data_IF_422695151858
#
_entry.id   IF_422695151858
#
_cell.length_a   1.000
_cell.length_b   1.000
_cell.length_c   1.000
_cell.angle_alpha   90.00
_cell.angle_beta   90.00
_cell.angle_gamma   90.00
#
_symmetry.space_group_name_H-M   'P 1'
#
loop_
_entity.id
_entity.type
_entity.pdbx_description
1 polymer ?
#
# COMPACT_ATOMS: atom_id res chain seq x y z
N UNK A 1 23.10 -0.34 -6.63
CA UNK A 1 22.24 0.99 -6.69
C UNK A 1 21.46 1.42 -8.01
N UNK A 2 22.99 1.15 -9.22
CA UNK A 2 22.33 1.37 -10.41
C UNK A 2 20.66 0.72 -10.71
N UNK A 3 20.72 -0.67 -10.56
CA UNK A 3 19.64 -1.51 -10.87
C UNK A 3 18.12 -0.90 -10.19
N UNK A 4 18.52 0.13 -8.70
CA UNK A 4 17.69 0.32 -8.33
C UNK A 4 17.27 1.91 -8.51
N UNK A 5 17.86 2.73 -9.17
CA UNK A 5 18.08 3.83 -9.74
C UNK A 5 17.70 3.73 -11.26
N UNK A 6 17.69 2.51 -11.52
CA UNK A 6 17.15 2.40 -12.92
C UNK A 6 15.18 1.68 -12.80
N UNK A 7 15.04 1.29 -11.29
CA UNK A 7 13.89 0.55 -10.90
C UNK A 7 12.88 1.99 -11.13
N UNK A 8 13.58 2.81 -10.14
CA UNK A 8 12.87 4.20 -10.11
C UNK A 8 12.66 4.82 -11.39
N UNK A 9 14.02 4.78 -12.22
CA UNK A 9 13.68 5.04 -13.50
C UNK A 9 12.52 4.83 -14.39
N UNK A 10 12.41 3.69 -14.79
CA UNK A 10 11.40 2.97 -15.59
C UNK A 10 9.95 2.95 -14.32
N UNK A 11 9.86 3.26 -13.25
CA UNK A 11 8.57 2.78 -12.35
C UNK A 11 8.01 4.85 -12.74
N UNK A 12 8.67 5.92 -12.89
CA UNK A 12 8.38 7.17 -13.09
C UNK A 12 8.04 7.14 -14.85
N UNK A 13 8.64 6.83 -15.72
CA UNK A 13 8.33 6.42 -16.62
C UNK A 13 6.92 5.46 -17.86
N UNK A 14 6.64 4.52 -16.35
CA UNK A 14 5.47 3.59 -16.82
C UNK A 14 4.24 4.34 -16.15
N UNK A 15 4.61 4.99 -14.79
CA UNK A 15 3.48 5.80 -13.87
C UNK A 15 3.04 6.97 -13.66
N UNK A 16 4.03 7.72 -14.40
CA UNK A 16 3.85 9.46 -14.63
C UNK A 16 3.94 9.91 -16.23
N UNK A 17 2.77 10.41 -16.65
CA UNK A 17 2.26 11.02 -17.91
C UNK A 17 3.66 12.23 -17.76
N UNK A 18 4.74 12.06 -19.13
CA UNK A 18 5.54 13.33 -19.24
C UNK A 18 5.26 14.27 -20.36
N UNK A 19 4.05 13.67 -21.04
CA UNK A 19 3.02 14.71 -21.71
C UNK A 19 3.34 16.09 -20.88
N UNK A 20 3.13 17.79 -22.04
CA UNK A 20 2.51 18.94 -21.30
C UNK A 20 1.11 18.21 -20.54
N UNK A 21 1.03 19.23 -19.61
CA UNK A 21 2.07 20.08 -19.00
C UNK A 21 2.91 19.48 -17.68
N UNK A 22 2.77 17.53 -17.69
CA UNK A 22 3.44 17.50 -16.54
C UNK A 22 5.39 17.45 -16.99
N UNK A 23 5.86 18.27 -15.97
CA UNK A 23 7.33 17.73 -15.64
C UNK A 23 8.26 16.91 -16.35
N UNK A 24 8.90 16.14 -17.05
CA UNK A 24 9.86 15.25 -17.44
C UNK A 24 10.62 15.45 -15.93
N UNK A 25 11.39 14.03 -15.51
CA UNK A 25 12.07 13.76 -14.56
C UNK A 25 13.35 13.85 -15.99
N UNK A 26 14.71 14.48 -15.11
CA UNK A 26 15.53 14.22 -16.57
C UNK A 26 16.76 13.16 -15.89
N UNK A 27 17.27 12.18 -16.69
CA UNK A 27 18.34 11.77 -16.65
C UNK A 27 19.24 12.01 -15.63
N UNK A 28 19.56 13.26 -15.80
CA UNK A 28 20.91 13.65 -14.35
C UNK A 28 19.96 14.06 -12.89
N UNK A 29 18.77 14.09 -13.00
CA UNK A 29 18.14 13.94 -11.43
C UNK A 29 18.03 12.89 -10.87
N UNK A 30 18.13 12.31 -11.74
CA UNK A 30 18.23 10.50 -11.31
C UNK A 30 19.81 9.60 -10.81
N UNK A 31 20.17 10.25 -11.88
CA UNK A 31 21.98 9.77 -11.78
C UNK A 31 22.28 10.34 -10.31
N UNK A 32 21.44 11.37 -9.87
CA UNK A 32 22.09 12.65 -8.83
C UNK A 32 21.60 11.52 -7.58
N UNK A 33 20.63 10.79 -7.51
CA UNK A 33 20.06 9.77 -6.63
C UNK A 33 21.03 8.92 -5.64
N UNK A 34 22.03 8.34 -7.10
CA UNK A 34 23.19 7.47 -6.35
C UNK A 34 24.21 7.75 -5.71
N UNK A 35 24.36 7.27 -4.70
CA UNK A 35 25.56 7.35 -3.77
C UNK A 35 27.00 7.69 -4.85
N UNK A 36 27.24 6.81 -5.45
CA UNK A 36 28.39 7.21 -6.76
C UNK A 36 28.02 7.74 -8.05
N UNK A 37 28.87 8.17 -8.44
CA UNK A 37 28.80 8.44 -10.26
C UNK A 37 27.97 7.26 -11.05
N UNK A 38 26.94 7.37 -11.99
CA UNK A 38 26.39 7.06 -13.12
C UNK A 38 26.20 7.38 -14.26
N UNK A 39 27.36 7.19 -14.84
CA UNK A 39 26.91 7.24 -16.52
C UNK A 39 25.42 7.22 -16.88
N UNK A 40 25.55 8.33 -18.32
CA UNK A 40 24.36 7.90 -19.03
C UNK A 40 23.95 6.62 -19.50
N UNK A 41 25.14 5.67 -19.68
CA UNK A 41 25.01 4.60 -20.71
C UNK A 41 24.38 3.71 -19.18
N UNK A 42 25.38 3.61 -18.23
CA UNK A 42 24.63 3.00 -17.10
C UNK A 42 23.78 2.67 -16.54
N UNK A 43 23.00 4.60 -16.34
CA UNK A 43 21.48 4.03 -16.09
C UNK A 43 20.74 2.94 -17.40
N UNK A 44 20.50 3.48 -18.52
CA UNK A 44 20.06 3.53 -19.75
C UNK A 44 20.03 1.41 -19.83
N UNK A 45 21.53 0.65 -19.20
CA UNK A 45 21.95 -0.23 -19.31
C UNK A 45 21.06 -1.00 -17.98
N UNK A 46 21.49 -0.16 -16.82
CA UNK A 46 20.12 -1.08 -15.67
C UNK A 46 18.65 -0.65 -16.06
N UNK A 47 18.27 0.17 -16.89
CA UNK A 47 17.05 -0.20 -17.48
C UNK A 47 16.58 -1.19 -17.63
N UNK A 48 17.12 -1.30 -19.38
CA UNK A 48 17.46 -2.81 -20.27
C UNK A 48 17.67 -3.51 -19.82
N UNK A 49 18.29 -4.00 -18.62
CA UNK A 49 18.27 -5.07 -17.98
C UNK A 49 17.73 -5.51 -17.12
N UNK A 50 17.01 -4.52 -16.14
CA UNK A 50 15.54 -4.24 -14.92
C UNK A 50 14.56 -5.01 -16.08
N UNK A 51 13.80 -4.53 -17.68
CA UNK A 51 13.05 -4.72 -18.26
C UNK A 51 12.81 -6.44 -18.71
N UNK A 52 14.28 -6.42 -19.33
CA UNK A 52 14.58 -7.77 -20.11
C UNK A 52 14.59 -9.11 -18.46
N UNK A 53 15.06 -8.46 -17.25
CA UNK A 53 14.94 -9.43 -16.03
C UNK A 53 13.20 -9.79 -15.86
N UNK A 54 12.75 -8.96 -16.00
CA UNK A 54 10.76 -9.08 -16.30
C UNK A 54 10.22 -9.50 -17.44
N UNK A 55 10.91 -9.74 -18.04
CA UNK A 55 10.38 -9.85 -19.20
C UNK A 55 9.12 -9.19 -20.02
N UNK A 56 9.52 -7.67 -19.76
CA UNK A 56 9.14 -6.51 -20.14
C UNK A 56 7.61 -6.39 -19.62
N UNK A 57 7.52 -7.58 -18.51
CA UNK A 57 6.21 -7.44 -17.88
C UNK A 57 6.31 -6.69 -16.53
N UNK A 58 5.40 -5.23 -16.40
CA UNK A 58 5.73 -4.91 -15.06
C UNK A 58 4.22 -4.92 -14.61
N UNK A 59 4.36 -4.96 -13.26
CA UNK A 59 3.38 -5.60 -12.20
C UNK A 59 2.25 -4.35 -12.05
N UNK A 60 1.32 -4.70 -11.47
CA UNK A 60 0.11 -3.55 -11.03
C UNK A 60 0.56 -2.72 -10.13
N UNK A 61 -0.09 -1.66 -9.95
CA UNK A 61 -0.03 -0.72 -8.54
C UNK A 61 -0.80 -1.39 -7.58
N UNK A 62 -1.20 -0.93 -6.45
CA UNK A 62 -2.09 -0.57 -5.02
C UNK A 62 -3.33 -0.06 -5.78
N UNK A 63 -2.82 1.35 -6.30
CA UNK A 63 -4.24 2.27 -6.82
C UNK A 63 -5.19 1.27 -7.56
N UNK A 64 -4.58 0.88 -8.22
CA UNK A 64 -5.92 -0.40 -8.99
C UNK A 64 -6.89 -0.87 -8.29
N UNK A 65 -5.88 -1.44 -7.58
CA UNK A 65 -6.79 -2.49 -6.49
C UNK A 65 -7.61 -1.63 -5.77
N UNK A 66 -7.39 -0.52 -5.28
CA UNK A 66 -7.91 0.58 -4.12
C UNK A 66 -9.46 0.85 -4.71
N UNK A 67 -8.69 1.39 -6.19
CA UNK A 67 -10.27 2.67 -7.02
C UNK A 67 -10.99 1.24 -7.57
N UNK A 68 -10.67 0.39 -8.05
CA UNK A 68 -11.73 -1.59 -7.86
C UNK A 68 -12.42 -1.34 -6.49
N UNK A 69 -11.96 -1.40 -5.58
CA UNK A 69 -12.34 -1.89 -4.19
C UNK A 69 -13.17 -1.34 -4.19
N UNK A 70 -13.06 0.62 -4.37
CA UNK A 70 -14.20 1.86 -4.10
C UNK A 70 -15.13 1.59 -5.07
N UNK A 71 -14.81 1.02 -5.97
CA UNK A 71 -16.07 1.17 -6.80
C UNK A 71 -17.21 -0.07 -6.62
N UNK A 72 -16.33 -1.11 -6.69
CA UNK A 72 -17.14 -2.66 -6.39
C UNK A 72 -18.14 -1.94 -4.87
N UNK A 73 -17.66 -1.57 -4.16
CA UNK A 73 -17.90 -1.68 -2.16
C UNK A 73 -18.94 -0.20 -2.44
N UNK A 74 -20.54 0.13 -2.65
CA UNK A 74 -20.75 1.00 -2.07
C UNK A 74 -21.19 1.40 -0.36
N UNK A 75 -20.50 0.42 -0.18
CA UNK A 75 -21.25 -0.09 1.83
C UNK A 75 -19.78 1.28 1.67
N UNK A 76 -18.57 1.05 1.77
CA UNK A 76 -17.15 1.57 1.62
C UNK A 76 -17.46 3.44 1.37
N UNK A 77 -18.20 3.74 0.10
CA UNK A 77 -18.62 5.04 -0.17
C UNK A 77 -19.78 5.54 0.81
N UNK A 78 -20.18 5.11 0.99
CA UNK A 78 -21.61 5.77 2.58
C UNK A 78 -20.75 5.46 3.68
N UNK A 79 -19.58 5.03 4.02
CA UNK A 79 -18.99 5.37 5.45
C UNK A 79 -17.99 6.50 5.46
N UNK A 80 -17.15 6.95 3.97
CA UNK A 80 -16.45 8.11 3.67
C UNK A 80 -16.91 8.85 2.09
N UNK A 81 -18.16 9.42 2.46
CA UNK A 81 -18.89 10.52 1.88
C UNK A 81 -18.50 11.55 1.64
N UNK A 82 -17.64 11.70 2.21
CA UNK A 82 -16.51 13.41 2.05
C UNK A 82 -15.17 12.88 1.41
N UNK A 83 -14.94 13.60 0.52
CA UNK A 83 -13.67 13.18 -0.39
C UNK A 83 -12.26 13.35 0.70
N UNK A 84 -12.16 14.64 1.63
CA UNK A 84 -11.26 14.43 2.72
C UNK A 84 -10.91 13.17 3.26
N UNK A 85 -11.92 12.36 4.44
CA UNK A 85 -11.69 11.21 5.08
C UNK A 85 -11.20 9.66 4.41
N UNK A 86 -11.78 10.07 2.70
CA UNK A 86 -11.70 8.68 1.79
C UNK A 86 -9.70 9.22 1.79
N UNK A 87 -9.32 10.45 1.35
CA UNK A 87 -8.10 10.71 1.09
C UNK A 87 -6.78 10.28 2.07
N UNK A 88 -7.51 10.51 3.37
CA UNK A 88 -6.95 10.03 4.57
C UNK A 88 -6.63 8.93 4.95
N UNK A 89 -7.89 7.73 4.43
CA UNK A 89 -7.71 6.42 4.53
C UNK A 89 -6.60 5.66 3.42
N UNK A 90 -6.64 6.27 2.27
CA UNK A 90 -5.58 6.03 1.25
C UNK A 90 -4.22 6.78 2.16
N UNK A 91 -3.95 7.90 2.36
CA UNK A 91 -3.04 7.75 3.14
C UNK A 91 -2.51 7.28 4.47
N UNK A 92 -3.05 6.63 4.63
CA UNK A 92 -2.73 5.81 6.01
C UNK A 92 -2.45 4.34 5.04
N UNK A 93 -3.43 4.02 4.29
CA UNK A 93 -3.04 2.99 3.23
C UNK A 93 -2.04 2.27 2.65
N UNK A 94 -0.91 4.01 2.31
CA UNK A 94 -0.19 4.20 1.61
C UNK A 94 0.87 3.76 2.45
N UNK A 95 1.13 4.94 4.06
CA UNK A 95 1.73 4.41 4.59
C UNK A 95 2.27 3.52 5.24
N UNK A 96 1.24 1.86 5.38
CA UNK A 96 1.31 0.63 5.51
C UNK A 96 2.01 0.14 4.94
N UNK A 97 2.12 0.11 3.45
CA UNK A 97 2.38 0.09 2.64
C UNK A 97 3.88 0.08 2.42
N UNK A 98 4.42 1.31 2.39
CA UNK A 98 5.28 1.53 2.22
C UNK A 98 6.34 1.18 3.91
N UNK A 99 5.73 0.18 4.51
CA UNK A 99 6.49 0.24 5.48
C UNK A 99 6.64 -1.35 5.25
N UNK A 100 5.63 -2.09 4.91
CA UNK A 100 5.38 -3.57 4.24
C UNK A 100 6.98 -3.73 3.19
N UNK A 101 6.76 -3.18 2.76
CA UNK A 101 7.84 -3.12 1.64
C UNK A 101 9.22 -3.86 2.23
N UNK A 102 9.76 -3.33 3.58
CA UNK A 102 10.79 -3.46 3.91
C UNK A 102 10.65 -4.62 4.90
N UNK A 103 9.70 -5.26 4.12
CA UNK A 103 9.73 -7.08 5.42
C UNK A 103 10.27 -7.66 4.11
N UNK A 104 10.77 -8.68 4.37
CA UNK A 104 11.78 -9.66 3.85
C UNK A 104 10.57 -10.35 2.97
N UNK A 105 10.05 -11.01 3.77
CA UNK A 105 8.75 -11.98 3.09
C UNK A 105 7.85 -11.06 2.33
N UNK A 106 7.55 -9.81 2.20
CA UNK A 106 6.64 -9.13 1.34
C UNK A 106 6.07 -9.80 0.14
N UNK A 107 6.98 -10.51 -0.83
CA UNK A 107 7.37 -10.69 -2.56
C UNK A 107 6.49 -11.74 -2.08
N UNK A 108 5.97 -13.00 -1.09
CA UNK A 108 5.57 -13.87 -1.10
C UNK A 108 3.93 -13.86 -1.27
N UNK A 109 3.74 -12.22 -0.80
CA UNK A 109 1.84 -11.94 -0.90
C UNK A 109 1.79 -11.08 -1.98
N UNK A 110 0.76 -11.61 -2.54
CA UNK A 110 -0.06 -11.23 -3.94
C UNK A 110 -0.29 -9.48 -3.49
N UNK A 111 -0.18 -8.30 -4.83
CA UNK A 111 -0.65 -6.69 -4.29
C UNK A 111 -1.90 -6.47 -3.64
N UNK A 112 -3.01 -7.64 -4.40
CA UNK A 112 -3.93 -7.61 -4.42
C UNK A 112 -4.54 -7.65 -2.70
N UNK A 113 -4.39 -8.40 -1.91
CA UNK A 113 -3.62 -9.00 -0.56
C UNK A 113 -3.26 -7.78 0.05
N UNK A 114 -2.06 -7.34 -0.02
CA UNK A 114 -1.44 -6.40 0.62
C UNK A 114 -2.30 -5.43 0.32
N UNK A 115 -2.97 -4.77 -0.33
CA UNK A 115 -3.72 -3.72 -0.47
C UNK A 115 -4.73 -3.64 0.12
N UNK A 116 -5.20 -4.50 0.31
CA UNK A 116 -6.60 -4.97 0.91
C UNK A 116 -6.51 -4.93 2.87
N UNK A 117 -5.81 -5.86 2.98
CA UNK A 117 -5.04 -5.66 4.56
C UNK A 117 -5.20 -4.02 5.10
N UNK A 118 -3.79 -3.52 3.89
CA UNK A 118 -3.50 -2.09 4.33
C UNK A 118 -4.93 -1.46 4.03
N UNK A 119 -5.78 -1.16 3.58
CA UNK A 119 -7.32 -0.32 3.64
C UNK A 119 -7.17 -0.49 4.05
N UNK A 120 -7.69 -2.25 5.16
CA UNK A 120 -8.85 -2.49 5.72
C UNK A 120 -8.19 -2.24 7.57
N UNK A 121 -7.00 -2.07 7.69
CA UNK A 121 -6.24 -1.44 8.97
C UNK A 121 -6.49 -0.12 9.03
N UNK A 122 -5.99 1.04 7.81
CA UNK A 122 -6.27 1.90 7.84
C UNK A 122 -7.88 2.36 7.91
N UNK A 123 -9.12 1.87 7.56
CA UNK A 123 -10.03 2.14 7.80
C UNK A 123 -10.27 2.32 9.21
N UNK A 124 -9.79 1.01 9.71
CA UNK A 124 -9.87 0.79 11.48
C UNK A 124 -9.40 2.21 12.08
N UNK A 125 -7.76 2.72 11.46
CA UNK A 125 -7.85 3.74 12.25
C UNK A 125 -8.32 5.33 11.85
N UNK A 126 -8.49 5.61 11.16
CA UNK A 126 -9.29 6.43 10.54
C UNK A 126 -10.57 6.42 11.64
N UNK A 127 -11.17 5.67 11.81
CA UNK A 127 -12.50 5.01 12.58
C UNK A 127 -12.06 5.69 13.78
N UNK A 128 -11.23 5.17 14.72
CA UNK A 128 -10.96 5.14 16.17
C UNK A 128 -10.05 6.75 15.82
N UNK A 129 -9.63 7.38 15.10
CA UNK A 129 -9.41 8.63 15.17
C UNK A 129 -10.36 9.95 14.96
N UNK A 130 -11.21 9.58 14.53
CA UNK A 130 -12.92 9.80 14.78
C UNK A 130 -13.08 10.13 15.96
N UNK A 131 -13.25 8.96 16.71
CA UNK A 131 -13.32 8.81 17.76
C UNK A 131 -12.78 9.76 18.91
N UNK A 132 -11.37 9.59 19.23
CA UNK A 132 -10.21 9.38 19.64
C UNK A 132 -10.14 11.13 20.18
N UNK A 133 -10.95 12.04 19.17
CA UNK A 133 -11.58 13.44 19.31
C UNK A 133 -11.41 13.66 20.77
N UNK A 134 -12.01 12.62 21.51
CA UNK A 134 -13.13 12.62 22.59
C UNK A 134 -12.05 11.73 24.26
N UNK A 135 -11.35 12.78 24.41
CA UNK A 135 -10.74 12.28 25.89
C UNK A 135 -10.01 10.77 26.35
N UNK A 136 -8.71 10.23 26.15
CA UNK A 136 -8.42 9.51 26.40
C UNK A 136 -8.85 8.16 27.31
N UNK A 137 -10.06 8.33 28.13
CA UNK A 137 -10.42 7.64 29.59
C UNK A 137 -10.85 6.22 28.25
N UNK A 138 -11.21 6.12 27.25
CA UNK A 138 -12.18 5.31 26.95
C UNK A 138 -11.81 4.40 25.74
N UNK A 139 -9.98 4.28 24.74
CA UNK A 139 -9.62 4.14 24.13
C UNK A 139 -9.86 2.94 23.82
N UNK A 140 -10.64 1.46 24.33
CA UNK A 140 -10.72 0.44 24.78
C UNK A 140 -12.25 0.05 24.28
N UNK A 141 -12.78 0.82 24.79
CA UNK A 141 -14.23 1.05 23.94
C UNK A 141 -14.33 1.66 22.71
N UNK A 142 -14.01 3.03 22.33
CA UNK A 142 -13.56 3.15 20.96
C UNK A 142 -13.41 2.42 20.06
N UNK A 143 -12.21 1.67 20.25
CA UNK A 143 -11.87 0.51 19.60
C UNK A 143 -13.11 -0.57 19.05
N UNK A 144 -13.68 -0.65 20.31
CA UNK A 144 -14.67 -1.93 20.04
C UNK A 144 -15.75 -1.42 19.54
N UNK A 145 -15.94 -0.08 19.28
CA UNK A 145 -16.87 0.35 18.27
C UNK A 145 -16.74 0.61 17.15
N UNK A 146 -15.02 1.03 17.26
CA UNK A 146 -14.69 1.41 15.28
C UNK A 146 -14.93 -0.17 14.91
N UNK A 147 -14.34 -0.84 15.42
CA UNK A 147 -14.36 -2.59 15.26
C UNK A 147 -15.63 -2.98 14.43
N UNK A 148 -16.37 -2.59 15.67
CA UNK A 148 -18.26 -3.04 15.20
C UNK A 148 -18.61 -2.25 13.79
N UNK A 149 -17.89 -0.74 14.11
CA UNK A 149 -18.41 0.25 12.78
C UNK A 149 -17.97 0.03 11.32
N UNK A 150 -16.45 -0.86 11.33
CA UNK A 150 -15.77 -1.72 10.25
C UNK A 150 -16.31 -2.92 9.95
N UNK A 151 -16.66 -3.79 10.76
CA UNK A 151 -16.73 -5.25 10.55
C UNK A 151 -17.61 -5.50 9.76
N UNK A 152 -19.13 -4.43 9.04
CA UNK A 152 -19.66 -4.77 7.72
C UNK A 152 -18.61 -4.88 6.69
N UNK A 153 -17.94 -3.48 6.47
CA UNK A 153 -17.14 -3.10 5.31
C UNK A 153 -16.03 -3.94 5.37
N UNK A 154 -15.64 -4.78 6.15
CA UNK A 154 -14.45 -5.27 6.24
C UNK A 154 -14.92 -7.14 5.86
N UNK A 155 -15.94 -7.73 6.19
CA UNK A 155 -16.93 -8.67 5.62
C UNK A 155 -16.93 -8.25 4.21
N UNK A 156 -17.47 -7.49 3.92
CA UNK A 156 -17.98 -7.05 2.60
C UNK A 156 -16.80 -6.77 1.43
N UNK A 157 -15.30 -6.57 1.98
CA UNK A 157 -13.97 -6.76 1.38
C UNK A 157 -13.64 -8.04 1.04
N UNK A 158 -13.54 -9.11 2.22
CA UNK A 158 -13.49 -10.14 2.56
C UNK A 158 -14.48 -11.33 1.48
N UNK A 159 -15.64 -10.69 1.00
CA UNK A 159 -16.85 -11.58 0.05
C UNK A 159 -16.57 -10.95 -0.95
N UNK A 160 -16.10 -9.72 -1.67
CA UNK A 160 -15.67 -9.55 -2.71
C UNK A 160 -14.29 -10.54 -3.61
N UNK A 161 -13.46 -10.69 -2.25
CA UNK A 161 -12.15 -10.83 -2.87
C UNK A 161 -11.99 -12.60 -2.56
N UNK A 162 -12.75 -13.06 -2.17
CA UNK A 162 -13.47 -14.48 -2.19
C UNK A 162 -11.66 -15.03 -0.64
N UNK A 163 -11.72 -14.19 -0.25
CA UNK A 163 -10.81 -14.57 1.39
C UNK A 163 -11.90 -14.77 2.97
N UNK A 164 -11.42 -15.96 3.21
CA UNK A 164 -11.57 -16.55 4.41
C UNK A 164 -11.64 -15.60 5.57
N UNK A 165 -12.21 -15.73 6.52
CA UNK A 165 -11.94 -14.90 7.60
C UNK A 165 -10.23 -14.46 8.30
N UNK A 166 -10.06 -12.93 8.00
CA UNK A 166 -8.65 -12.37 8.43
C UNK A 166 -8.76 -11.79 10.09
N UNK A 167 -8.28 -12.14 10.99
CA UNK A 167 -8.34 -11.74 12.13
C UNK A 167 -7.11 -10.75 12.47
N UNK A 168 -7.84 -9.18 12.22
CA UNK A 168 -6.67 -8.09 12.59
C UNK A 168 -6.41 -8.14 14.21
N UNK A 169 -5.34 -8.22 14.27
CA UNK A 169 -4.22 -8.40 15.62
C UNK A 169 -3.55 -7.11 14.94
N UNK A 170 -3.89 -6.10 16.05
CA UNK A 170 -2.91 -5.04 15.86
C UNK A 170 -1.57 -4.92 15.32
N UNK A 171 -1.28 -4.08 14.26
CA UNK A 171 0.01 -4.45 13.73
C UNK A 171 1.11 -3.62 13.91
N UNK A 172 1.06 -3.24 15.21
CA UNK A 172 2.56 -2.91 15.99
C UNK A 172 2.61 -4.32 17.01
N UNK A 173 1.49 -5.25 16.77
CA UNK A 173 2.30 -6.41 17.18
C UNK A 173 1.88 -7.82 16.80
N UNK A 174 1.10 -7.82 15.61
CA UNK A 174 1.09 -9.29 14.96
C UNK A 174 1.88 -9.74 13.59
N UNK A 175 2.55 -9.09 13.07
CA UNK A 175 3.62 -8.78 12.10
C UNK A 175 5.26 -9.86 13.18
N UNK A 176 5.07 -9.78 14.05
CA UNK A 176 6.23 -10.28 14.75
C UNK A 176 5.47 -11.79 15.71
N UNK A 177 4.51 -12.14 15.82
CA UNK A 177 3.64 -13.10 16.15
C UNK A 177 3.78 -14.11 15.50
N UNK A 178 3.63 -14.00 13.57
CA UNK A 178 2.81 -15.03 13.09
C UNK A 178 4.14 -16.15 12.94
N UNK A 179 5.51 -15.62 13.40
CA UNK A 179 6.47 -16.71 13.28
C UNK A 179 6.41 -17.75 14.64
N UNK A 180 5.98 -17.74 15.69
CA UNK A 180 6.11 -17.98 16.56
C UNK A 180 4.66 -19.87 16.81
N UNK A 181 3.88 -19.55 15.82
CA UNK A 181 2.91 -20.64 15.94
C UNK A 181 3.25 -21.68 14.78
N UNK A 182 4.48 -21.31 13.76
CA UNK A 182 4.53 -22.57 12.59
C UNK A 182 5.60 -23.21 12.61
N UNK A 183 6.42 -22.52 14.33
CA UNK A 183 7.68 -23.71 14.65
C UNK A 183 7.27 -25.15 15.59
N UNK A 184 6.39 -25.26 15.99
CA UNK A 184 5.88 -25.97 16.61
C UNK A 184 4.75 -27.32 15.87
N UNK A 185 4.38 -27.38 15.06
CA UNK A 185 4.07 -28.35 14.07
C UNK A 185 4.78 -29.58 13.32
#
# INVERSE_FOLDING_TARGET
WDMAVGAVAVSIKYHRDFLPPLLPVYASSLQALAPHEIGFDDLDDAQADLLSAVGYVLGGTPVGVLDELLDALPSLRELFPDEGEWSWVLRETWRSLMICILEPDILNFPISLLSVSAVSEAVLDVLLHRKVSSRDKYKDKWREEAEEEAEGILLDIQNVLGIGEVSFGSFEASFLLTRKAEVDA
#
